data_IF_985929302484
#
_entry.id   IF_985929302484
#
_cell.length_a   1.000
_cell.length_b   1.000
_cell.length_c   1.000
_cell.angle_alpha   90.00
_cell.angle_beta   90.00
_cell.angle_gamma   90.00
#
_symmetry.space_group_name_H-M   'P 1'
#
loop_
_entity.id
_entity.type
_entity.pdbx_description
1 polymer ?
#
# COMPACT_ATOMS: atom_id res chain seq x y z
N UNK A 1 -6.09 -16.49 10.58
CA UNK A 1 -6.59 -15.20 9.40
C UNK A 1 -5.28 -13.99 9.43
N UNK A 2 -4.01 -13.90 10.06
CA UNK A 2 -3.14 -12.92 9.72
C UNK A 2 -2.33 -13.60 8.59
N UNK A 3 -2.20 -14.79 8.36
CA UNK A 3 -1.23 -15.17 7.15
C UNK A 3 -2.22 -15.21 5.80
N UNK A 4 -3.90 -15.54 6.03
CA UNK A 4 -4.46 -15.46 5.15
C UNK A 4 -4.58 -14.05 4.01
N UNK A 5 -4.77 -12.92 4.89
CA UNK A 5 -4.63 -11.50 4.66
C UNK A 5 -3.45 -11.34 4.13
N UNK A 6 -2.31 -12.03 4.72
CA UNK A 6 -0.84 -11.50 3.77
C UNK A 6 -0.49 -11.87 2.42
N UNK A 7 -1.27 -13.30 2.72
CA UNK A 7 -1.00 -13.83 1.34
C UNK A 7 -2.21 -13.17 -0.21
N UNK A 8 -2.84 -13.06 0.80
CA UNK A 8 -3.61 -11.97 -0.17
C UNK A 8 -3.22 -10.73 -0.77
N UNK A 9 -2.50 -10.20 0.50
CA UNK A 9 -1.70 -8.97 0.00
C UNK A 9 -0.64 -9.22 -0.65
N UNK A 10 0.26 -9.90 -0.60
CA UNK A 10 1.11 -10.83 -1.60
C UNK A 10 0.24 -11.04 -3.01
N UNK A 11 -0.99 -11.81 -3.18
CA UNK A 11 -1.48 -12.10 -3.95
C UNK A 11 -1.90 -10.83 -5.38
N UNK A 12 -2.68 -9.75 -4.48
CA UNK A 12 -2.63 -8.34 -5.12
C UNK A 12 -1.50 -8.05 -5.92
N UNK A 13 -0.46 -8.23 -4.87
CA UNK A 13 0.85 -7.32 -5.59
C UNK A 13 1.56 -7.73 -6.34
N UNK A 14 1.12 -8.80 -6.67
CA UNK A 14 2.27 -9.41 -7.49
C UNK A 14 1.13 -9.90 -8.62
N UNK A 15 -0.21 -10.12 -8.78
CA UNK A 15 -1.51 -9.48 -9.72
C UNK A 15 -0.95 -8.08 -10.11
N UNK A 16 -0.89 -6.91 -9.61
CA UNK A 16 -0.36 -5.70 -10.25
C UNK A 16 1.00 -5.92 -11.08
N UNK A 17 1.98 -6.17 -10.24
CA UNK A 17 3.53 -6.60 -11.17
C UNK A 17 3.14 -6.99 -12.21
N UNK A 18 2.14 -8.52 -12.29
CA UNK A 18 1.96 -8.97 -13.60
C UNK A 18 1.58 -8.35 -14.17
N UNK A 19 0.24 -7.93 -14.29
CA UNK A 19 -0.38 -7.23 -15.49
C UNK A 19 0.25 -5.65 -15.96
N UNK A 20 1.01 -5.18 -15.22
CA UNK A 20 1.76 -4.00 -15.24
C UNK A 20 3.23 -4.10 -16.46
N UNK A 21 3.66 -5.86 -15.90
CA UNK A 21 4.97 -6.44 -16.86
C UNK A 21 4.57 -6.44 -18.32
N UNK A 22 2.93 -7.04 -18.28
CA UNK A 22 2.41 -7.52 -19.56
C UNK A 22 1.79 -6.37 -20.75
N UNK A 23 1.47 -5.32 -19.92
CA UNK A 23 1.07 -4.30 -20.66
C UNK A 23 1.67 -2.68 -20.74
N UNK A 24 2.88 -2.60 -19.76
CA UNK A 24 3.90 -1.48 -20.10
C UNK A 24 4.58 -2.19 -21.05
N UNK A 25 5.15 -1.30 -22.21
CA UNK A 25 6.01 -1.25 -22.97
C UNK A 25 7.05 -0.33 -22.63
N UNK A 26 7.33 0.65 -21.77
CA UNK A 26 8.22 1.14 -20.86
C UNK A 26 8.52 0.58 -19.39
N UNK A 27 9.86 0.08 -19.36
CA UNK A 27 10.70 -0.07 -18.17
C UNK A 27 10.52 0.37 -17.20
N UNK A 28 10.74 1.86 -17.64
CA UNK A 28 10.27 2.94 -16.22
C UNK A 28 9.48 3.13 -15.41
N UNK A 29 8.36 3.20 -16.15
CA UNK A 29 7.11 3.21 -15.46
C UNK A 29 6.72 1.65 -14.37
N UNK A 30 7.33 0.26 -15.43
CA UNK A 30 7.01 -1.15 -14.56
C UNK A 30 8.41 -0.77 -13.33
N UNK A 31 9.45 -0.34 -13.43
CA UNK A 31 10.36 -0.42 -12.40
C UNK A 31 9.48 0.54 -11.14
N UNK A 32 8.57 1.55 -11.44
CA UNK A 32 8.18 2.34 -10.18
C UNK A 32 7.45 1.54 -9.69
N UNK A 33 6.39 1.29 -10.97
CA UNK A 33 5.07 0.46 -10.20
C UNK A 33 4.98 -1.13 -9.49
N UNK A 34 6.28 -1.63 -9.80
CA UNK A 34 6.46 -2.61 -9.12
C UNK A 34 7.29 -2.24 -7.52
N UNK A 35 8.46 -0.94 -7.61
CA UNK A 35 8.96 -0.76 -6.49
C UNK A 35 7.67 0.31 -5.38
N UNK A 36 6.60 0.62 -5.53
CA UNK A 36 5.57 1.05 -4.97
C UNK A 36 4.71 -0.14 -4.56
N UNK A 37 4.50 -0.82 -5.38
CA UNK A 37 3.53 -2.32 -5.03
C UNK A 37 4.08 -2.81 -4.14
N UNK A 38 5.79 -2.94 -4.49
CA UNK A 38 6.52 -4.14 -3.28
C UNK A 38 6.02 -3.49 -1.73
N UNK A 39 6.24 -1.59 -1.85
CA UNK A 39 6.66 -0.73 -0.44
C UNK A 39 5.33 -1.08 -0.01
N UNK A 40 3.99 -0.85 -0.89
CA UNK A 40 2.93 -1.10 0.24
C UNK A 40 2.75 -2.70 0.43
N UNK A 41 3.12 -3.60 -0.13
CA UNK A 41 2.99 -4.81 -0.09
C UNK A 41 3.76 -4.83 1.97
N UNK A 42 5.02 -4.56 1.88
CA UNK A 42 5.73 -4.81 3.11
C UNK A 42 4.70 -3.93 4.45
N UNK A 43 4.96 -2.51 4.09
CA UNK A 43 3.92 -2.04 5.38
C UNK A 43 2.73 -2.38 5.21
N UNK A 44 1.53 -3.02 4.27
CA UNK A 44 0.76 -3.57 4.85
C UNK A 44 0.73 -5.05 5.70
N UNK A 45 1.94 -5.80 5.24
CA UNK A 45 2.11 -6.63 5.68
C UNK A 45 2.54 -6.47 7.68
N UNK A 46 3.40 -5.53 7.43
CA UNK A 46 4.12 -4.98 9.38
C UNK A 46 2.68 -4.48 9.86
N UNK A 47 2.07 -4.23 9.31
CA UNK A 47 0.65 -3.37 9.73
C UNK A 47 -0.01 -4.38 10.70
N UNK A 48 0.06 -5.44 9.52
CA UNK A 48 -1.15 -6.48 10.04
C UNK A 48 -0.35 -7.27 11.17
N UNK A 49 0.71 -7.43 11.28
CA UNK A 49 1.27 -8.16 12.48
C UNK A 49 1.56 -7.16 13.75
N UNK A 50 2.07 -5.65 13.49
CA UNK A 50 2.20 -5.04 14.62
C UNK A 50 0.93 -3.29 14.13
N UNK A 51 -0.33 -4.02 14.46
CA UNK A 51 -1.52 -3.04 14.30
C UNK A 51 -1.25 -1.50 15.42
N UNK A 52 -0.11 -1.50 16.46
CA UNK A 52 -0.10 -0.33 16.82
C UNK A 52 0.80 1.11 16.12
N UNK A 53 1.19 0.20 15.24
CA UNK A 53 1.88 1.29 14.37
C UNK A 53 1.02 1.99 13.79
N UNK A 54 1.07 3.80 13.54
CA UNK A 54 0.17 4.50 13.00
C UNK A 54 -0.67 4.21 11.52
N UNK A 55 -1.67 3.26 11.75
CA UNK A 55 -2.30 3.28 10.27
C UNK A 55 -2.42 4.24 9.49
N UNK A 56 -3.24 3.92 8.21
CA UNK A 56 -3.47 5.14 7.15
C UNK A 56 -4.51 5.86 7.68
N UNK A 57 -5.47 5.66 8.38
CA UNK A 57 -6.57 6.52 9.04
C UNK A 57 -5.92 7.78 9.87
N UNK A 58 -5.00 7.03 10.79
CA UNK A 58 -4.01 8.35 12.00
C UNK A 58 -2.98 9.12 10.83
N UNK A 59 -2.64 8.88 9.49
CA UNK A 59 -1.62 9.38 9.08
C UNK A 59 -2.62 10.22 8.21
N UNK A 60 -3.73 10.31 7.73
CA UNK A 60 -4.91 11.19 6.87
C UNK A 60 -5.08 11.63 7.85
N UNK A 61 -5.86 11.67 9.73
CA UNK A 61 -6.21 12.66 10.68
C UNK A 61 -4.80 13.76 10.93
N UNK A 62 -3.51 13.07 10.82
CA UNK A 62 -3.08 13.86 10.84
C UNK A 62 -2.21 15.45 9.79
N UNK A 63 -2.37 14.41 8.69
CA UNK A 63 -2.34 15.53 7.34
C UNK A 63 -3.58 16.38 7.71
N UNK A 64 -4.54 16.31 7.50
CA UNK A 64 -5.85 16.70 7.43
C UNK A 64 -6.98 17.25 8.61
N UNK A 65 -6.10 16.85 9.39
CA UNK A 65 -7.33 16.44 10.74
C UNK A 65 -7.21 18.81 11.34
N UNK A 66 -6.17 19.05 10.81
CA UNK A 66 -6.12 20.74 10.93
C UNK A 66 -7.49 20.91 9.99
N UNK A 67 -7.44 20.93 8.58
CA UNK A 67 -8.58 21.31 7.93
C UNK A 67 -10.44 21.22 8.64
N UNK A 68 -9.97 19.72 9.73
CA UNK A 68 -11.20 19.65 9.74
C UNK A 68 -11.72 20.59 11.45
N UNK A 69 -10.89 20.96 11.82
CA UNK A 69 -10.74 21.82 12.77
C UNK A 69 -11.28 23.12 12.06
N UNK A 70 -11.19 23.76 11.18
CA UNK A 70 -11.32 25.21 10.48
C UNK A 70 -12.89 25.23 10.04
N UNK A 71 -12.87 23.54 9.34
CA UNK A 71 -14.60 23.69 8.53
C UNK A 71 -15.47 23.36 9.33
N UNK A 72 -15.39 23.42 11.21
CA UNK A 72 -16.57 23.13 12.23
C UNK A 72 -16.35 24.92 12.99
#
# INVERSE_FOLDING_TARGET
MKIASMLGILLLAGTIIYVEWKRSEEKKVRMITAGISAVSAVIGTILLFDPRLPGPGLIIKLLFGSIDKVMK
#
